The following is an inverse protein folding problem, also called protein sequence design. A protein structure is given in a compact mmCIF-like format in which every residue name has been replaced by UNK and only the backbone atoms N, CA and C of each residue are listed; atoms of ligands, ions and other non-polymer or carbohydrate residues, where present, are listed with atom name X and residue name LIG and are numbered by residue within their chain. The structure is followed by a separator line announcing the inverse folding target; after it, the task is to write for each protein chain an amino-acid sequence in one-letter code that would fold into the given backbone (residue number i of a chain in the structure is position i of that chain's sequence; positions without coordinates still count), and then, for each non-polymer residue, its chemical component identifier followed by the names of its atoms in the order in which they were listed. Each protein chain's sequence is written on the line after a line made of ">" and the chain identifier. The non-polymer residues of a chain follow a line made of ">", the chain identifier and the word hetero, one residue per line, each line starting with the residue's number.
data_IF_186004468987
#
_entry.id   IF_186004468987
#
_cell.length_a   1.000
_cell.length_b   1.000
_cell.length_c   1.000
_cell.angle_alpha   90.00
_cell.angle_beta   90.00
_cell.angle_gamma   90.00
#
_symmetry.space_group_name_H-M   'P 1'
#
loop_
_entity.id
_entity.type
_entity.pdbx_description
1 polymer ?
#
# COMPACT_ATOMS: atom_id res chain seq x y z
N UNK A 1 -9.59 -16.47 13.22
CA UNK A 1 -8.87 -16.17 12.33
C UNK A 1 -8.84 -14.44 11.62
N UNK A 2 -7.94 -13.77 11.47
CA UNK A 2 -8.23 -12.41 11.52
C UNK A 2 -7.17 -11.97 9.70
N UNK A 3 -7.84 -11.45 8.97
CA UNK A 3 -7.11 -11.21 7.60
C UNK A 3 -7.27 -9.45 7.49
N UNK A 4 -6.40 -8.93 7.11
CA UNK A 4 -6.07 -7.46 7.05
C UNK A 4 -5.05 -7.25 5.74
N UNK A 5 -5.66 -6.02 5.10
CA UNK A 5 -4.60 -5.60 3.96
C UNK A 5 -3.65 -4.46 4.53
N UNK A 6 -2.71 -4.06 3.89
CA UNK A 6 -2.16 -3.13 4.71
C UNK A 6 -0.89 -2.46 3.38
N UNK A 7 -0.42 -1.19 3.74
CA UNK A 7 0.68 -0.46 2.69
C UNK A 7 1.28 -0.32 3.95
N UNK A 8 2.97 -0.52 4.23
CA UNK A 8 4.06 -0.63 4.39
C UNK A 8 4.55 1.10 4.28
N UNK A 9 4.05 1.93 2.94
CA UNK A 9 4.84 2.73 2.78
C UNK A 9 5.79 2.67 1.59
N UNK A 10 6.50 3.70 1.24
CA UNK A 10 7.28 3.32 0.41
C UNK A 10 8.81 3.27 1.05
N UNK A 11 9.59 1.92 0.46
CA UNK A 11 10.54 1.57 0.77
C UNK A 11 11.66 0.89 -0.14
N UNK A 12 13.02 1.63 0.21
CA UNK A 12 14.10 1.90 -0.81
C UNK A 12 14.32 -0.08 -0.68
N UNK A 13 13.65 -0.75 -1.27
CA UNK A 13 13.82 -2.33 -0.99
C UNK A 13 14.78 -3.09 -2.65
N UNK A 14 15.37 -4.38 -2.62
CA UNK A 14 15.89 -5.25 -4.19
C UNK A 14 14.73 -5.01 -4.98
N UNK A 15 13.02 -4.65 -4.49
CA UNK A 15 11.98 -4.73 -5.32
C UNK A 15 12.59 -3.65 -6.90
N UNK A 16 12.98 -2.34 -5.88
CA UNK A 16 13.20 -1.23 -7.24
C UNK A 16 14.87 -1.25 -7.46
N UNK A 17 15.36 -2.52 -7.81
CA UNK A 17 16.42 -3.10 -8.31
C UNK A 17 16.70 -2.96 -9.83
N UNK A 18 15.53 -2.80 -10.55
CA UNK A 18 15.15 -2.44 -12.06
C UNK A 18 14.55 -1.30 -12.45
N UNK A 19 14.40 -0.10 -11.42
CA UNK A 19 13.67 0.72 -11.75
C UNK A 19 15.32 1.71 -12.38
N UNK A 20 14.71 1.85 -13.52
CA UNK A 20 15.90 3.03 -14.35
C UNK A 20 15.58 4.73 -14.31
N UNK A 21 16.69 5.52 -14.00
CA UNK A 21 16.48 6.79 -14.29
C UNK A 21 15.07 8.08 -14.57
N UNK A 22 14.15 6.91 -15.72
CA UNK A 22 12.88 7.62 -16.20
C UNK A 22 12.12 7.38 -15.27
N UNK A 23 12.16 5.96 -14.53
CA UNK A 23 11.24 5.53 -13.70
C UNK A 23 11.26 6.20 -12.17
N UNK A 24 12.45 6.59 -12.23
CA UNK A 24 12.94 7.44 -10.98
C UNK A 24 12.52 8.90 -11.11
N UNK A 25 12.20 9.49 -11.83
CA UNK A 25 12.12 10.69 -12.31
C UNK A 25 10.46 10.77 -12.42
N UNK A 26 9.38 10.05 -12.97
CA UNK A 26 8.55 9.69 -12.79
C UNK A 26 7.57 9.39 -11.48
N UNK A 27 8.13 8.74 -10.47
CA UNK A 27 8.23 8.41 -8.94
C UNK A 27 8.66 9.61 -8.42
N UNK A 28 9.21 10.82 -8.93
CA UNK A 28 9.50 11.87 -8.55
C UNK A 28 11.01 11.78 -6.96
N UNK A 29 11.63 10.76 -7.64
CA UNK A 29 12.94 9.67 -6.78
C UNK A 29 14.12 10.37 -6.94
N UNK A 30 14.14 11.13 -8.41
CA UNK A 30 15.15 11.76 -9.23
C UNK A 30 14.80 12.95 -10.18
N UNK A 31 15.46 14.19 -9.69
CA UNK A 31 15.84 15.57 -9.83
C UNK A 31 16.12 15.55 -11.34
N UNK A 32 15.74 16.14 -12.24
CA UNK A 32 16.12 17.01 -13.36
C UNK A 32 18.19 16.83 -13.26
N UNK A 33 18.28 16.94 -12.22
CA UNK A 33 20.10 17.37 -11.87
C UNK A 33 20.34 16.30 -11.74
N UNK A 34 19.93 14.97 -11.74
CA UNK A 34 20.22 13.39 -11.60
C UNK A 34 20.40 12.54 -9.94
N UNK A 35 20.01 14.16 -8.84
CA UNK A 35 20.10 14.00 -7.26
C UNK A 35 18.82 12.91 -6.97
N UNK A 36 18.83 11.73 -6.27
CA UNK A 36 18.32 11.05 -5.19
C UNK A 36 17.33 12.00 -4.59
N UNK A 37 15.92 11.92 -4.58
CA UNK A 37 15.27 12.35 -3.54
C UNK A 37 14.41 11.04 -2.85
N UNK A 38 14.47 11.49 -1.47
CA UNK A 38 14.64 10.46 -0.45
C UNK A 38 13.46 10.94 0.78
N UNK A 39 13.14 12.11 0.26
CA UNK A 39 12.14 12.28 0.96
C UNK A 39 10.51 11.62 1.19
N UNK A 40 10.27 11.17 2.08
CA UNK A 40 8.94 10.54 2.18
C UNK A 40 9.08 8.93 2.06
N UNK A 41 10.37 8.51 1.57
CA UNK A 41 11.07 7.16 1.90
C UNK A 41 11.05 7.11 3.58
N UNK A 42 10.22 5.90 3.87
CA UNK A 42 10.83 4.77 5.21
C UNK A 42 12.09 4.05 4.94
N UNK A 43 12.22 3.88 5.89
CA UNK A 43 13.68 3.02 6.67
C UNK A 43 12.98 1.56 6.37
N UNK A 44 13.50 0.43 6.44
CA UNK A 44 12.96 -1.17 6.53
C UNK A 44 12.05 -1.14 7.47
N UNK A 45 12.96 -0.92 8.83
CA UNK A 45 12.49 -0.98 10.22
C UNK A 45 10.64 -0.08 10.26
N UNK A 46 10.82 0.98 10.03
CA UNK A 46 9.65 1.81 9.94
C UNK A 46 8.54 1.13 8.92
N UNK A 47 9.14 0.47 7.84
CA UNK A 47 8.17 0.15 6.85
C UNK A 47 7.28 -1.42 7.49
N UNK A 48 8.46 -1.93 8.28
CA UNK A 48 7.90 -3.51 9.05
C UNK A 48 7.23 -3.08 10.10
N UNK A 49 7.15 -1.89 10.99
CA UNK A 49 6.22 -1.12 12.12
C UNK A 49 4.77 -1.25 11.51
N UNK A 50 3.99 -1.06 10.38
CA UNK A 50 2.97 -1.52 10.17
C UNK A 50 2.70 -2.62 9.81
N UNK A 51 3.16 -3.91 9.20
CA UNK A 51 3.02 -5.56 9.64
C UNK A 51 3.17 -5.74 11.16
N UNK A 52 4.00 -5.40 11.73
CA UNK A 52 4.14 -5.50 13.09
C UNK A 52 2.33 -5.25 14.25
N UNK A 53 2.08 -3.86 13.50
CA UNK A 53 0.64 -3.44 14.04
C UNK A 53 -0.01 -4.14 13.64
N UNK A 54 -0.65 -4.31 12.10
CA UNK A 54 -1.34 -4.92 11.89
C UNK A 54 -1.76 -6.63 12.20
N UNK A 55 -0.42 -7.22 12.64
CA UNK A 55 -0.61 -8.60 13.23
C UNK A 55 -0.74 -8.71 14.56
N UNK A 56 -0.24 -7.44 15.42
CA UNK A 56 -0.10 -8.22 16.83
C UNK A 56 -1.19 -6.90 17.97
N UNK A 57 -1.55 -6.16 16.98
CA UNK A 57 -2.30 -4.78 17.72
C UNK A 57 -3.93 -5.44 17.69
N UNK A 58 -4.49 -4.77 18.90
CA UNK A 58 -5.88 -5.25 18.81
C UNK A 58 -7.20 -4.09 18.40
N UNK A 59 -6.38 -2.99 18.23
CA UNK A 59 -7.15 -1.81 17.31
C UNK A 59 -7.46 -2.27 16.29
N UNK A 60 -7.43 -2.82 15.04
CA UNK A 60 -8.11 -3.31 13.49
C UNK A 60 -8.71 -4.54 13.64
N UNK A 61 -9.74 -4.14 13.51
CA UNK A 61 -10.99 -5.16 13.34
C UNK A 61 -10.99 -6.21 11.92
N UNK A 62 -10.80 -7.16 11.77
CA UNK A 62 -10.86 -8.57 10.55
C UNK A 62 -11.68 -7.47 9.91
N UNK A 63 -10.54 -7.82 8.12
CA UNK A 63 -11.00 -7.21 6.79
C UNK A 63 -10.76 -5.26 6.92
N UNK A 64 -9.88 -5.22 8.21
CA UNK A 64 -9.37 -3.69 7.57
C UNK A 64 -8.04 -3.33 6.45
N UNK A 65 -8.23 -2.21 6.03
CA UNK A 65 -6.87 -1.84 5.54
C UNK A 65 -5.98 -0.63 6.15
N UNK A 66 -5.04 -1.28 6.70
CA UNK A 66 -3.72 -0.80 7.24
C UNK A 66 -2.56 0.27 7.01
N UNK A 67 -2.19 1.35 7.32
CA UNK A 67 -1.11 2.61 6.95
C UNK A 67 -0.55 2.85 7.90
N UNK A 68 0.55 3.66 7.96
CA UNK A 68 1.27 3.77 9.19
C UNK A 68 0.98 3.68 10.48
N UNK A 69 1.09 2.50 11.04
CA UNK A 69 0.31 1.81 12.35
C UNK A 69 -0.70 2.43 12.23
N UNK A 70 -1.77 2.58 11.85
CA UNK A 70 -2.93 2.90 11.99
C UNK A 70 -4.18 2.47 11.00
N UNK A 71 -5.36 2.37 11.13
CA UNK A 71 -6.43 2.01 10.60
C UNK A 71 -6.84 3.11 9.40
N UNK A 72 -6.78 3.28 8.52
CA UNK A 72 -7.01 3.59 6.99
C UNK A 72 -8.24 3.95 7.17
N UNK A 73 -8.60 5.98 6.61
CA UNK A 73 -10.00 6.21 6.83
C UNK A 73 -10.18 6.02 5.44
N UNK A 74 -12.19 5.53 4.97
CA UNK A 74 -12.53 5.82 4.14
C UNK A 74 -12.44 6.98 3.00
N UNK A 75 -12.20 6.98 1.96
CA UNK A 75 -11.63 8.37 1.19
C UNK A 75 -12.79 8.06 0.09
N UNK A 76 -14.00 9.36 0.46
CA UNK A 76 -15.07 9.72 -0.19
C UNK A 76 -14.82 10.35 -1.64
N UNK A 77 -13.60 11.02 -1.66
CA UNK A 77 -13.20 12.72 -2.77
C UNK A 77 -12.38 11.03 -3.85
N UNK A 78 -13.08 11.83 -4.87
CA UNK A 78 -11.91 11.60 -6.60
C UNK A 78 -10.64 12.15 -5.82
N UNK A 79 -9.74 11.72 -6.58
CA UNK A 79 -8.43 12.44 -6.59
C UNK A 79 -7.43 11.88 -6.36
N UNK A 80 -6.10 12.30 -6.47
CA UNK A 80 -4.78 11.59 -5.49
C UNK A 80 -5.14 12.26 -4.40
N UNK A 81 -4.79 11.17 -3.62
CA UNK A 81 -4.60 11.29 -2.03
C UNK A 81 -3.50 10.00 -1.49
N UNK A 82 -2.32 10.58 -0.68
CA UNK A 82 -1.60 9.81 -0.37
C UNK A 82 -2.06 8.63 0.42
N UNK A 83 -3.10 8.76 1.13
CA UNK A 83 -3.34 8.03 2.15
C UNK A 83 -4.89 7.46 2.12
N UNK A 84 -5.56 6.36 2.85
CA UNK A 84 -6.90 5.91 2.39
C UNK A 84 -6.81 4.95 1.98
N UNK A 85 -8.24 4.37 1.74
CA UNK A 85 -9.09 3.28 1.49
C UNK A 85 -10.02 4.16 0.59
N UNK A 86 -10.57 3.62 -0.79
CA UNK A 86 -11.06 4.14 -1.93
C UNK A 86 -12.36 2.78 -1.70
N UNK A 87 -13.54 3.83 -2.03
CA UNK A 87 -15.28 2.91 -1.88
C UNK A 87 -14.91 1.72 -2.82
N UNK A 88 -14.78 1.69 -4.06
CA UNK A 88 -14.53 0.53 -4.41
C UNK A 88 -13.53 -0.39 -3.58
N UNK A 89 -12.59 0.01 -3.25
CA UNK A 89 -11.90 -1.14 -2.98
C UNK A 89 -12.30 -1.81 -1.37
N UNK A 90 -13.41 -1.63 -1.01
CA UNK A 90 -14.46 -1.96 -0.35
C UNK A 90 -15.76 -2.55 -0.40
N UNK A 91 -16.29 -2.53 -1.92
CA UNK A 91 -17.71 -3.15 -1.82
C UNK A 91 -17.39 -4.17 -2.36
N UNK A 92 -18.41 -5.42 -1.46
CA UNK A 92 -18.31 -6.72 -1.35
C UNK A 92 -18.74 -7.44 -2.84
N UNK A 93 -19.28 -6.83 -3.38
CA UNK A 93 -19.73 -7.46 -5.03
C UNK A 93 -18.80 -7.66 -5.91
N UNK A 94 -17.84 -6.57 -5.99
CA UNK A 94 -16.65 -6.43 -6.38
C UNK A 94 -15.65 -7.64 -6.15
N UNK A 95 -15.50 -7.79 -4.80
CA UNK A 95 -14.77 -8.66 -4.32
C UNK A 95 -14.97 -9.88 -4.49
N UNK A 96 -16.73 -10.19 -4.91
CA UNK A 96 -16.92 -11.69 -4.26
C UNK A 96 -16.68 -11.88 -6.53
N UNK A 97 -16.85 -10.97 -7.52
CA UNK A 97 -16.80 -11.71 -8.40
C UNK A 97 -15.44 -11.27 -9.24
N UNK A 98 -14.31 -10.69 -8.29
CA UNK A 98 -12.97 -10.88 -8.69
C UNK A 98 -12.69 -12.30 -8.18
N UNK A 99 -13.28 -12.38 -6.49
CA UNK A 99 -12.66 -14.11 -6.55
C UNK A 99 -13.16 -15.11 -7.08
N UNK A 100 -14.60 -15.22 -7.61
CA UNK A 100 -15.01 -16.17 -8.92
C UNK A 100 -14.27 -16.51 -10.01
N UNK A 101 -13.70 -15.26 -10.79
CA UNK A 101 -13.01 -15.24 -11.62
C UNK A 101 -11.70 -15.68 -11.33
N UNK A 102 -10.61 -15.27 -10.05
CA UNK A 102 -9.55 -15.47 -9.61
C UNK A 102 -9.76 -17.00 -9.57
N UNK A 103 -10.77 -17.91 -9.03
CA UNK A 103 -10.87 -19.43 -9.01
C UNK A 103 -10.61 -20.20 -9.91
N UNK A 104 -11.58 -19.58 -11.26
CA UNK A 104 -11.48 -20.06 -12.60
C UNK A 104 -10.31 -20.24 -13.23
N UNK A 105 -9.44 -18.36 -12.89
CA UNK A 105 -8.16 -18.66 -13.92
C UNK A 105 -7.08 -19.77 -13.16
N UNK A 106 -7.34 -20.54 -11.61
CA UNK A 106 -6.14 -21.50 -11.18
C UNK A 106 -6.84 -22.70 -11.11
N UNK A 107 -8.10 -23.05 -11.63
CA UNK A 107 -8.41 -24.51 -11.85
C UNK A 107 -7.65 -25.13 -13.08
#
# INVERSE_FOLDING_TARGET
>A
MHAHSLHPGSIWTPLSRHLGDDDLRAMGLLTEAGERVTAGLKTVPQGAATIVFAALDDRPASGTYVEDCDVAPLIEADGHVDHGVRRWAVDPELAERLWVLSEQMVA
#
